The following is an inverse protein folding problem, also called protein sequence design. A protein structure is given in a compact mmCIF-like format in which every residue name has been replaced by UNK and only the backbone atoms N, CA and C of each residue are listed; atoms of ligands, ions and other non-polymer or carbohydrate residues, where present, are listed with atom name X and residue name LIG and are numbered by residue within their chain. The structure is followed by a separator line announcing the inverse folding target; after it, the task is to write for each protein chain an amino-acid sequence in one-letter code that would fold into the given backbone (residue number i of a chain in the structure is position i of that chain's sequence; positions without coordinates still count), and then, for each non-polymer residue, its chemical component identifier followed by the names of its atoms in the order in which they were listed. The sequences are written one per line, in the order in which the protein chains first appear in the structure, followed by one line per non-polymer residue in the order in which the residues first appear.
data_IF_407163942140
#
_entry.id   IF_407163942140
#
_cell.length_a   1.000
_cell.length_b   1.000
_cell.length_c   1.000
_cell.angle_alpha   90.00
_cell.angle_beta   90.00
_cell.angle_gamma   90.00
#
_symmetry.space_group_name_H-M   'P 1'
#
loop_
_entity.id
_entity.type
_entity.pdbx_description
1 polymer ?
#
# COMPACT_ATOMS: atom_id res chain seq x y z
N UNK A 1 -9.24 15.69 1.62
CA UNK A 1 -8.81 15.34 0.15
C UNK A 1 -8.76 13.66 0.29
N UNK A 2 -10.32 13.21 0.29
CA UNK A 2 -10.62 12.22 0.99
C UNK A 2 -9.50 10.88 1.00
N UNK A 3 -9.34 10.31 -0.70
CA UNK A 3 -8.20 9.52 -0.30
C UNK A 3 -6.91 9.93 0.32
N UNK A 4 -6.28 11.24 0.21
CA UNK A 4 -5.26 11.03 1.49
C UNK A 4 -5.81 11.37 2.71
N UNK A 5 -6.81 11.09 3.35
CA UNK A 5 -7.28 11.00 4.26
C UNK A 5 -7.90 9.93 4.62
N UNK A 6 -8.20 8.99 3.91
CA UNK A 6 -7.97 7.35 3.84
C UNK A 6 -6.38 6.14 3.92
N UNK A 7 -5.59 7.11 2.89
CA UNK A 7 -4.54 6.16 2.67
C UNK A 7 -3.79 6.13 4.14
N UNK A 8 -3.48 6.81 5.15
CA UNK A 8 -3.25 6.51 6.09
C UNK A 8 -3.25 4.93 6.71
N UNK A 9 -4.79 4.75 6.37
CA UNK A 9 -5.08 3.66 6.94
C UNK A 9 -5.43 2.20 6.10
N UNK A 10 -4.68 2.23 5.04
CA UNK A 10 -4.99 0.69 4.44
C UNK A 10 -3.87 -0.01 4.47
N UNK A 11 -3.68 -0.13 5.54
CA UNK A 11 -2.80 -0.87 5.89
C UNK A 11 -3.70 -1.90 7.63
N UNK A 12 -3.15 -3.13 7.59
CA UNK A 12 -3.14 -4.45 8.86
C UNK A 12 -2.68 -3.84 10.25
N UNK A 13 -1.79 -3.37 9.96
CA UNK A 13 -1.36 -2.00 11.38
C UNK A 13 -1.93 -0.86 11.59
N UNK A 14 -3.41 -1.07 12.32
CA UNK A 14 -4.42 -0.06 12.73
C UNK A 14 -3.63 1.15 13.79
N UNK A 15 -2.98 0.78 14.71
CA UNK A 15 -2.19 1.12 15.92
C UNK A 15 -1.06 1.67 14.88
N UNK A 16 -0.54 1.65 13.83
CA UNK A 16 0.45 2.72 12.84
C UNK A 16 -0.27 2.74 12.01
N UNK A 17 -0.66 3.57 11.45
CA UNK A 17 -1.11 4.36 10.50
C UNK A 17 0.28 5.08 9.66
N UNK A 18 0.00 4.91 7.97
CA UNK A 18 1.17 5.18 7.34
C UNK A 18 1.42 7.02 7.48
N UNK A 19 2.14 7.19 7.96
CA UNK A 19 2.91 8.61 7.55
C UNK A 19 2.61 9.18 6.64
N UNK A 20 3.05 10.40 6.84
CA UNK A 20 2.61 11.59 5.44
C UNK A 20 3.63 11.41 4.33
N UNK A 21 5.13 11.25 4.69
CA UNK A 21 5.93 10.85 4.31
C UNK A 21 5.49 9.27 2.85
N UNK A 22 5.34 8.34 3.89
CA UNK A 22 4.81 7.02 2.92
C UNK A 22 3.54 7.28 2.34
N UNK A 23 2.82 8.43 2.56
CA UNK A 23 1.91 8.47 1.90
C UNK A 23 2.05 9.50 0.57
N UNK A 24 2.38 10.15 0.80
CA UNK A 24 3.62 10.77 -0.61
C UNK A 24 4.29 9.68 -1.47
N UNK A 25 4.84 9.38 -0.47
CA UNK A 25 5.49 7.66 -1.87
C UNK A 25 4.97 6.98 -2.26
N UNK A 26 3.88 6.96 -1.45
CA UNK A 26 2.44 5.88 -2.69
C UNK A 26 2.24 6.55 -3.56
N UNK A 27 2.33 7.99 -3.64
CA UNK A 27 1.58 8.46 -4.59
C UNK A 27 2.82 9.39 -5.44
N UNK A 28 3.40 8.88 -5.52
CA UNK A 28 4.71 9.08 -6.42
C UNK A 28 5.12 8.09 -7.31
N UNK A 29 4.38 6.54 -6.64
CA UNK A 29 4.22 5.17 -7.10
C UNK A 29 3.24 4.99 -8.35
N UNK A 30 2.06 5.42 -7.46
CA UNK A 30 0.71 5.75 -8.07
C UNK A 30 -0.13 6.74 -8.38
N UNK A 31 -0.52 6.78 -8.96
CA UNK A 31 -1.48 8.03 -9.24
C UNK A 31 -2.70 8.10 -8.72
N UNK A 32 -3.43 6.97 -8.74
CA UNK A 32 -4.64 6.76 -8.22
C UNK A 32 -4.93 5.43 -7.11
N UNK A 33 -5.83 5.87 -5.97
CA UNK A 33 -6.02 4.52 -5.32
C UNK A 33 -6.29 2.93 -6.23
N UNK A 34 -6.74 3.09 -7.20
CA UNK A 34 -6.64 1.74 -8.00
C UNK A 34 -5.53 1.57 -8.11
N UNK A 35 -4.66 2.18 -8.33
CA UNK A 35 -2.99 2.29 -8.85
C UNK A 35 -2.17 1.54 -7.52
N UNK A 36 -2.71 2.08 -6.84
CA UNK A 36 -2.28 1.59 -5.38
C UNK A 36 -2.49 0.31 -4.93
N UNK A 37 -4.05 -0.16 -4.93
CA UNK A 37 -4.50 -1.54 -4.82
C UNK A 37 -3.71 -2.73 -5.95
N UNK A 38 -3.42 -2.24 -7.09
CA UNK A 38 -3.05 -3.19 -8.09
C UNK A 38 -1.17 -3.46 -7.62
N UNK A 39 -0.47 -2.21 -7.35
CA UNK A 39 0.49 -2.66 -6.94
C UNK A 39 0.49 -3.67 -5.72
N UNK A 40 0.04 -3.24 -4.93
CA UNK A 40 -0.14 -4.23 -3.42
C UNK A 40 -0.45 -5.48 -3.82
N UNK A 41 -1.56 -5.86 -4.68
CA UNK A 41 -2.00 -6.92 -4.94
C UNK A 41 -0.49 -8.41 -5.91
N UNK A 42 -0.20 -6.90 -7.02
CA UNK A 42 0.79 -7.50 -7.59
C UNK A 42 2.20 -7.47 -6.56
N UNK A 43 2.48 -6.99 -5.53
CA UNK A 43 3.29 -7.24 -4.96
C UNK A 43 3.41 -8.08 -3.75
N UNK A 44 1.94 -8.81 -4.16
CA UNK A 44 2.18 -10.42 -3.14
C UNK A 44 2.51 -11.61 -4.14
N UNK A 45 3.00 -11.14 -5.59
CA UNK A 45 3.56 -12.42 -6.48
C UNK A 45 4.61 -12.11 -6.88
N UNK A 46 5.17 -10.89 -7.49
CA UNK A 46 5.80 -10.37 -7.53
C UNK A 46 6.67 -9.24 -6.86
N UNK A 47 8.34 -10.01 -6.65
CA UNK A 47 9.48 -9.50 -6.02
C UNK A 47 9.29 -8.40 -6.42
N UNK A 48 9.46 -7.55 -7.83
CA UNK A 48 9.85 -6.24 -8.57
C UNK A 48 8.66 -5.36 -8.04
N UNK A 49 7.53 -5.52 -7.89
CA UNK A 49 6.45 -4.83 -7.48
C UNK A 49 6.56 -4.60 -6.20
N UNK A 50 7.06 -5.82 -5.31
CA UNK A 50 7.37 -5.41 -3.69
C UNK A 50 7.99 -4.25 -3.58
N UNK A 51 9.26 -4.72 -4.50
CA UNK A 51 10.68 -3.97 -4.14
C UNK A 51 10.10 -1.91 -4.15
N UNK A 52 9.06 -1.92 -5.25
CA UNK A 52 8.58 -0.59 -5.68
C UNK A 52 7.93 -0.01 -4.47
N UNK A 53 6.85 -0.89 -3.95
CA UNK A 53 6.16 -0.81 -2.85
C UNK A 53 7.10 -0.09 -1.68
N UNK A 54 8.31 -1.13 -1.24
CA UNK A 54 9.45 -1.09 -0.27
C UNK A 54 9.95 0.23 -0.51
N UNK A 55 10.19 0.62 -1.74
CA UNK A 55 10.93 2.46 -1.38
C UNK A 55 10.27 3.34 -1.11
N UNK A 56 8.31 2.97 -1.84
CA UNK A 56 7.45 3.63 -1.59
C UNK A 56 6.66 4.16 -0.09
N UNK A 57 6.76 3.27 0.99
CA UNK A 57 6.37 3.06 2.15
C UNK A 57 7.49 2.43 3.38
N UNK A 58 8.34 1.92 2.88
CA UNK A 58 9.25 1.47 3.60
C UNK A 58 8.99 0.16 3.59
N UNK A 59 10.67 -1.19 4.39
CA UNK A 59 10.20 -2.20 3.92
C UNK A 59 9.36 -2.68 5.42
N UNK A 60 9.47 -2.46 6.64
CA UNK A 60 8.71 -2.65 7.81
C UNK A 60 7.22 -2.47 7.41
N UNK A 61 6.89 -1.66 6.10
CA UNK A 61 5.22 -1.82 5.81
C UNK A 61 4.89 -2.19 4.68
N UNK A 62 5.40 -2.80 4.26
CA UNK A 62 5.23 -3.93 2.82
C UNK A 62 4.17 -4.75 3.01
N UNK A 63 4.47 -5.68 4.09
CA UNK A 63 3.57 -6.64 4.36
C UNK A 63 2.20 -6.08 4.83
N UNK A 64 2.03 -5.00 5.75
CA UNK A 64 0.88 -4.62 6.08
C UNK A 64 0.05 -3.98 5.26
N UNK A 65 0.86 -3.66 4.24
CA UNK A 65 -0.03 -2.67 2.93
C UNK A 65 -0.05 -4.12 2.26
N UNK A 66 0.16 -5.07 1.79
CA UNK A 66 -0.11 -6.09 0.97
C UNK A 66 -0.93 -6.72 1.60
N UNK A 67 -0.82 -7.21 2.61
CA UNK A 67 -1.96 -8.18 3.37
C UNK A 67 -3.49 -7.45 3.61
N UNK A 68 -3.91 -6.34 3.82
CA UNK A 68 -4.53 -5.23 3.75
C UNK A 68 -5.61 -5.40 2.34
N UNK A 69 -4.33 -5.09 1.36
CA UNK A 69 -5.20 -5.42 0.20
C UNK A 69 -5.58 -6.44 -0.70
N UNK A 70 -4.85 -7.46 0.17
CA UNK A 70 -4.94 -9.08 -0.60
C UNK A 70 -6.52 -9.18 0.08
N UNK A 71 -6.27 -9.43 1.63
CA UNK A 71 -7.55 -9.70 2.15
C UNK A 71 -8.95 -9.02 1.68
N UNK A 72 -8.99 -8.48 1.34
CA UNK A 72 -10.12 -7.19 1.23
C UNK A 72 -10.32 -8.05 -0.49
N UNK A 73 -9.65 -8.08 -1.35
CA UNK A 73 -9.68 -8.83 -2.76
C UNK A 73 -9.57 -10.53 -2.92
N UNK A 74 -9.57 -11.07 -2.21
CA UNK A 74 -10.01 -12.08 -1.80
C UNK A 74 -11.39 -13.21 -3.25
N UNK A 75 -10.82 -13.44 -4.28
CA UNK A 75 -11.49 -14.34 -5.08
C UNK A 75 -11.71 -15.06 -4.76
N UNK A 76 -12.87 -15.31 -4.43
CA UNK A 76 -14.15 -16.99 -3.89
C UNK A 76 -14.87 -17.32 -5.57
#
# INVERSE_FOLDING_TARGET
NAVMDLLPFCTTDQERPLSKEQVIGLSDVAGSLKEVVLLALRASVDGEAARVLEEAVGKERVASVVEFWADEYVVE
#
